data_IF_875841428467
#
_entry.id   IF_875841428467
#
_cell.length_a   1.000
_cell.length_b   1.000
_cell.length_c   1.000
_cell.angle_alpha   90.00
_cell.angle_beta   90.00
_cell.angle_gamma   90.00
#
_symmetry.space_group_name_H-M   'P 1'
#
loop_
_entity.id
_entity.type
_entity.pdbx_description
1 polymer ?
#
# COMPACT_ATOMS: atom_id res chain seq x y z
N UNK A 1 0.99 -10.80 -11.98
CA UNK A 1 -0.03 -9.75 -11.98
C UNK A 1 -1.21 -10.36 -12.35
N UNK A 2 -2.20 -11.14 -10.69
CA UNK A 2 -3.20 -11.50 -11.19
C UNK A 2 -4.57 -11.38 -10.61
N UNK A 3 -4.26 -9.74 -9.59
CA UNK A 3 -5.52 -9.55 -8.51
C UNK A 3 -5.77 -7.81 -9.00
N UNK A 4 -5.15 -7.45 -9.78
CA UNK A 4 -5.34 -5.91 -10.46
C UNK A 4 -6.18 -6.26 -11.64
N UNK A 5 -7.58 -6.37 -12.04
CA UNK A 5 -7.76 -7.13 -13.18
C UNK A 5 -7.89 -5.75 -14.13
N UNK A 6 -7.28 -4.71 -13.99
CA UNK A 6 -7.35 -3.47 -14.86
C UNK A 6 -5.42 -2.74 -14.66
N UNK A 7 -4.46 -3.49 -13.61
CA UNK A 7 -2.83 -2.89 -14.20
C UNK A 7 -2.65 -3.52 -15.37
N UNK A 8 -1.52 -2.70 -16.20
CA UNK A 8 -0.70 -3.44 -16.96
C UNK A 8 0.01 -3.96 -16.40
N UNK A 9 0.79 -5.25 -17.46
CA UNK A 9 1.65 -6.36 -16.45
C UNK A 9 3.07 -5.05 -16.53
N UNK A 10 3.24 -4.43 -15.51
CA UNK A 10 4.09 -3.69 -15.42
C UNK A 10 5.73 -4.13 -14.72
N UNK A 11 6.31 -4.38 -15.21
CA UNK A 11 8.33 -5.09 -14.20
C UNK A 11 8.03 -3.69 -13.19
N UNK A 12 8.05 -4.46 -12.08
CA UNK A 12 7.75 -3.79 -11.15
C UNK A 12 9.82 -3.55 -10.69
N UNK A 13 10.28 -2.90 -10.41
CA UNK A 13 11.74 -2.83 -10.40
C UNK A 13 12.35 -2.85 -8.58
N UNK A 14 11.38 -2.49 -8.07
CA UNK A 14 11.45 -2.22 -6.43
C UNK A 14 10.11 -2.11 -5.91
N UNK A 15 9.63 -3.04 -4.49
CA UNK A 15 8.71 -3.21 -3.52
C UNK A 15 9.35 -3.37 -2.43
N UNK A 16 8.93 -2.70 -1.44
CA UNK A 16 9.21 -2.62 -0.66
C UNK A 16 8.06 -2.24 0.55
N UNK A 17 8.18 -3.30 1.48
CA UNK A 17 6.24 -2.96 2.19
C UNK A 17 7.11 -2.72 4.04
N UNK A 18 7.04 -1.61 4.59
CA UNK A 18 7.19 -1.44 6.19
C UNK A 18 5.37 -2.01 6.94
N UNK A 19 5.86 -2.66 8.34
CA UNK A 19 4.59 -2.29 8.95
C UNK A 19 5.20 -2.18 10.43
N UNK A 20 4.45 -1.42 11.29
CA UNK A 20 4.85 -0.67 12.49
C UNK A 20 3.73 -0.69 13.42
N UNK A 21 4.00 -1.03 14.18
CA UNK A 21 3.22 -1.21 15.70
C UNK A 21 3.08 0.24 16.48
N UNK A 22 1.90 0.36 16.65
CA UNK A 22 2.14 1.37 17.77
C UNK A 22 1.11 1.34 18.74
N UNK A 23 1.92 1.14 19.74
CA UNK A 23 1.60 0.92 21.24
C UNK A 23 0.34 1.63 21.80
N UNK A 24 0.75 2.78 21.68
CA UNK A 24 -0.02 4.13 22.41
C UNK A 24 -1.07 4.48 21.79
N UNK A 25 -1.53 4.04 20.61
CA UNK A 25 -2.54 4.39 19.51
C UNK A 25 -3.09 3.09 19.65
N UNK A 26 -2.68 1.53 19.98
CA UNK A 26 -3.63 0.68 19.35
C UNK A 26 -3.56 0.42 17.88
N UNK A 27 -2.86 0.65 17.05
CA UNK A 27 -2.68 0.65 15.77
C UNK A 27 -1.56 -0.04 15.56
N UNK A 28 -1.98 -0.32 14.21
CA UNK A 28 -1.37 -1.00 13.30
C UNK A 28 -0.86 0.19 12.21
N UNK A 29 0.19 0.40 11.25
CA UNK A 29 0.68 1.23 10.23
C UNK A 29 1.17 0.13 9.61
N UNK A 30 0.66 0.62 8.28
CA UNK A 30 1.64 -0.02 6.99
C UNK A 30 2.13 0.80 6.30
N UNK A 31 3.10 0.86 5.63
CA UNK A 31 3.44 1.39 4.24
C UNK A 31 3.67 0.92 3.42
N UNK A 32 3.80 0.95 2.30
CA UNK A 32 4.36 0.74 0.83
C UNK A 32 5.08 1.82 -0.53
N UNK A 33 6.01 1.21 -0.74
CA UNK A 33 7.29 1.85 -1.59
C UNK A 33 7.12 0.95 -3.24
N UNK A 34 6.52 1.32 -3.97
CA UNK A 34 6.82 0.86 -5.33
C UNK A 34 7.37 1.51 -6.39
N UNK A 35 7.93 0.71 -7.36
CA UNK A 35 9.04 1.58 -8.40
C UNK A 35 8.77 0.84 -9.64
N UNK A 36 8.68 1.50 -10.40
CA UNK A 36 8.86 0.87 -11.89
C UNK A 36 9.42 1.86 -12.71
N UNK A 37 10.62 1.57 -14.07
CA UNK A 37 10.85 2.06 -14.99
C UNK A 37 9.70 2.00 -16.12
N UNK A 38 8.46 2.09 -16.20
CA UNK A 38 6.89 2.00 -16.63
C UNK A 38 6.61 3.66 -17.28
N UNK A 39 5.71 2.98 -18.31
CA UNK A 39 5.08 4.72 -18.90
C UNK A 39 3.60 4.96 -18.12
N UNK A 40 3.69 4.20 -17.08
CA UNK A 40 2.27 4.34 -16.05
C UNK A 40 2.94 4.50 -14.98
N UNK A 41 1.99 5.52 -14.12
CA UNK A 41 2.83 4.96 -12.65
C UNK A 41 2.31 3.92 -11.93
N UNK A 42 2.29 3.70 -10.49
CA UNK A 42 2.36 2.41 -9.46
C UNK A 42 1.43 2.88 -8.26
N UNK A 43 0.63 3.60 -8.53
CA UNK A 43 -0.03 4.48 -7.58
C UNK A 43 -0.91 3.18 -6.68
N UNK A 44 -1.17 2.07 -7.89
CA UNK A 44 -2.80 1.49 -7.43
C UNK A 44 -1.95 0.37 -6.93
N UNK A 45 -0.55 0.13 -7.53
CA UNK A 45 0.56 -1.08 -6.86
C UNK A 45 1.20 -0.82 -5.19
N UNK A 46 0.96 0.57 -5.07
CA UNK A 46 1.17 0.77 -3.81
C UNK A 46 0.27 0.90 -2.76
N UNK A 47 -1.23 1.02 -3.66
CA UNK A 47 -2.40 1.06 -2.27
C UNK A 47 -2.41 -0.22 -2.11
N UNK A 48 -2.64 -1.36 -3.42
CA UNK A 48 -2.73 -2.83 -3.32
C UNK A 48 -1.74 -3.69 -2.40
N UNK A 49 -0.68 -3.69 -2.54
CA UNK A 49 0.43 -3.80 -1.32
C UNK A 49 -0.23 -3.39 0.05
N UNK A 50 -0.31 -2.11 0.36
CA UNK A 50 -0.93 -1.65 1.81
C UNK A 50 -1.97 -2.47 2.06
N UNK A 51 -3.02 -2.43 1.06
CA UNK A 51 -4.51 -3.38 1.64
C UNK A 51 -3.76 -4.83 1.74
N UNK A 52 -3.07 -5.27 1.17
CA UNK A 52 -3.11 -7.08 1.12
C UNK A 52 -2.49 -6.99 2.64
N UNK A 53 -1.38 -6.01 2.80
CA UNK A 53 -0.47 -6.27 4.01
C UNK A 53 -1.34 -5.93 5.57
N UNK A 54 -1.97 -5.38 5.21
CA UNK A 54 -3.52 -4.99 6.30
C UNK A 54 -4.58 -5.85 6.42
N UNK A 55 -5.17 -6.48 5.40
CA UNK A 55 -5.91 -7.57 5.31
C UNK A 55 -5.01 -8.77 6.25
N UNK A 56 -3.99 -8.72 5.72
CA UNK A 56 -2.87 -10.24 6.31
C UNK A 56 -2.70 -10.17 7.84
N UNK A 57 -2.66 -8.80 8.41
CA UNK A 57 -2.81 -8.60 9.39
C UNK A 57 -3.75 -8.58 10.48
N UNK A 58 -5.18 -8.13 9.98
CA UNK A 58 -6.63 -8.39 9.79
C UNK A 58 -7.05 -9.94 10.14
N UNK A 59 -6.58 -10.55 8.85
CA UNK A 59 -6.23 -12.39 9.27
C UNK A 59 -5.58 -13.08 10.26
N UNK A 60 -4.70 -12.17 10.54
CA UNK A 60 -4.01 -12.77 12.21
C UNK A 60 -4.58 -12.35 13.73
N UNK A 61 -5.36 -11.40 13.20
CA UNK A 61 -5.62 -10.70 14.50
C UNK A 61 -7.49 -11.65 14.81
N UNK A 62 -7.67 -11.19 14.07
CA UNK A 62 -9.40 -11.24 13.83
C UNK A 62 -9.55 -12.36 14.96
N UNK A 63 -9.10 -13.79 15.63
CA UNK A 63 -9.82 -14.45 16.31
C UNK A 63 -9.65 -13.64 18.30
N UNK A 64 -8.78 -12.50 18.11
CA UNK A 64 -8.72 -11.59 19.24
C UNK A 64 -9.36 -10.42 19.46
N UNK A 65 -9.59 -9.88 18.16
CA UNK A 65 -10.23 -8.83 17.65
C UNK A 65 -11.49 -8.87 16.55
N UNK A 66 -12.33 -8.85 16.66
CA UNK A 66 -13.05 -8.78 15.14
C UNK A 66 -13.78 -7.21 14.77
N UNK A 67 -13.56 -6.35 16.11
CA UNK A 67 -14.21 -4.75 15.51
C UNK A 67 -13.04 -4.13 15.11
N UNK A 68 -11.58 -4.29 14.38
CA UNK A 68 -10.49 -3.64 13.56
C UNK A 68 -11.23 -3.19 12.87
N UNK A 69 -10.80 -1.99 12.43
CA UNK A 69 -11.13 -1.11 11.40
C UNK A 69 -9.95 -0.76 10.41
N UNK A 70 -9.69 -1.17 9.12
CA UNK A 70 -9.08 -0.93 8.54
C UNK A 70 -9.23 0.58 7.55
N UNK A 71 -7.93 1.67 8.01
CA UNK A 71 -8.76 2.76 7.52
C UNK A 71 -7.64 3.87 6.73
N UNK A 72 -7.61 4.98 6.71
CA UNK A 72 -6.68 6.02 6.23
C UNK A 72 -5.79 5.33 5.29
N UNK A 73 -6.06 4.13 4.27
CA UNK A 73 -5.28 3.94 3.07
C UNK A 73 -5.25 5.19 2.36
N UNK A 74 -4.19 5.70 1.71
CA UNK A 74 -3.95 6.59 0.95
C UNK A 74 -2.56 6.68 0.24
N UNK A 75 -2.26 7.34 -0.79
CA UNK A 75 -1.42 7.50 -1.67
C UNK A 75 -0.32 8.79 -0.62
N UNK A 76 0.66 8.92 -0.83
CA UNK A 76 1.12 10.03 0.25
C UNK A 76 2.69 10.76 -0.41
N UNK A 77 3.02 9.77 -1.58
CA UNK A 77 4.15 10.71 -2.40
C UNK A 77 4.19 9.55 -3.77
N UNK A 78 4.65 10.57 -4.76
CA UNK A 78 4.21 9.84 -6.19
C UNK A 78 5.35 10.73 -6.79
N UNK A 79 6.48 10.12 -7.67
CA UNK A 79 7.17 10.65 -8.43
C UNK A 79 7.29 10.13 -9.77
N UNK A 80 7.48 11.44 -10.56
CA UNK A 80 7.85 11.15 -11.79
C UNK A 80 6.28 11.03 -12.75
N UNK A 81 6.14 10.85 -14.01
CA UNK A 81 5.48 10.84 -14.96
C UNK A 81 4.78 12.22 -15.51
N UNK A 82 4.01 12.01 -16.31
CA UNK A 82 3.52 13.68 -16.94
C UNK A 82 3.06 15.00 -15.90
N UNK A 83 2.30 13.75 -14.71
CA UNK A 83 2.10 14.90 -14.01
C UNK A 83 3.15 15.11 -12.45
N UNK A 84 3.95 15.10 -12.86
CA UNK A 84 5.15 15.48 -12.19
C UNK A 84 4.81 15.20 -10.14
N UNK A 85 5.89 15.22 -9.45
CA UNK A 85 5.83 14.95 -8.69
C UNK A 85 5.01 15.47 -7.34
N UNK A 86 4.20 14.78 -6.81
CA UNK A 86 2.97 15.13 -5.96
C UNK A 86 3.19 14.47 -4.49
N UNK A 87 2.53 15.04 -3.20
CA UNK A 87 2.97 14.40 -2.02
C UNK A 87 1.44 15.06 -1.47
N UNK A 88 0.75 13.90 -0.83
CA UNK A 88 0.23 14.55 0.04
C UNK A 88 -0.18 15.53 1.13
N UNK A 89 -1.00 16.75 1.27
CA UNK A 89 -1.45 17.47 2.09
C UNK A 89 -2.00 17.34 3.06
#
# INVERSE_FOLDING_TARGET
SELVPLCHPLALTRVVGDISVDVASSSIGCTAQVETFGKTGVEIEALFAVQVGLLTVYDMCKAVDRGMVIEGVKVMEKHGGRSGDWVAC
#
